data_IF_048288365873
#
_entry.id   IF_048288365873
#
_cell.length_a   1.000
_cell.length_b   1.000
_cell.length_c   1.000
_cell.angle_alpha   90.00
_cell.angle_beta   90.00
_cell.angle_gamma   90.00
#
_symmetry.space_group_name_H-M   'P 1'
#
loop_
_entity.id
_entity.type
_entity.pdbx_description
1 polymer ?
#
# COMPACT_ATOMS: atom_id res chain seq x y z
N UNK A 1 4.60 -1.04 44.98
CA UNK A 1 3.66 0.10 45.91
C UNK A 1 3.06 0.90 44.71
N UNK A 2 1.93 1.40 44.87
CA UNK A 2 1.63 2.63 44.39
C UNK A 2 2.22 4.05 43.96
N UNK A 3 3.42 4.04 45.57
CA UNK A 3 3.96 5.31 45.61
C UNK A 3 5.65 5.41 44.37
N UNK A 4 6.07 4.23 44.20
CA UNK A 4 6.97 3.67 43.58
C UNK A 4 7.08 4.30 41.79
N UNK A 5 5.68 4.67 41.55
CA UNK A 5 5.50 5.57 40.23
C UNK A 5 6.23 6.86 40.16
N UNK A 6 5.98 7.39 41.33
CA UNK A 6 6.39 8.73 41.51
C UNK A 6 7.44 9.04 41.86
N UNK A 7 8.54 7.99 42.00
CA UNK A 7 10.06 7.97 42.19
C UNK A 7 10.33 7.64 40.94
N UNK A 8 10.29 6.89 39.94
CA UNK A 8 10.80 6.67 37.97
C UNK A 8 10.61 8.14 37.69
N UNK A 9 11.96 8.12 36.96
CA UNK A 9 12.41 9.07 36.29
C UNK A 9 11.50 9.23 34.72
N UNK A 10 10.35 10.80 34.68
CA UNK A 10 10.01 11.26 33.71
C UNK A 10 10.49 10.43 31.79
N UNK A 11 11.81 10.44 31.86
CA UNK A 11 12.90 9.45 30.96
C UNK A 11 12.22 8.30 30.27
N UNK A 12 11.45 7.27 31.36
CA UNK A 12 11.43 6.17 31.53
C UNK A 12 9.91 6.28 30.77
N UNK A 13 8.79 7.29 30.92
CA UNK A 13 8.07 6.90 30.34
C UNK A 13 7.78 8.45 29.06
N UNK A 14 8.53 8.89 28.85
CA UNK A 14 8.12 9.74 27.84
C UNK A 14 8.37 9.70 26.47
N UNK A 15 7.52 9.95 25.58
CA UNK A 15 7.28 9.55 24.42
C UNK A 15 8.95 10.15 23.59
N UNK A 16 9.93 9.09 23.00
CA UNK A 16 10.95 9.14 22.69
C UNK A 16 11.15 9.92 21.39
N UNK A 17 11.43 11.22 21.33
CA UNK A 17 12.05 11.83 20.28
C UNK A 17 11.63 11.59 18.74
N UNK A 18 12.00 10.41 18.56
CA UNK A 18 11.82 9.98 17.29
C UNK A 18 10.34 9.08 16.87
N UNK A 19 9.59 9.08 17.67
CA UNK A 19 8.34 8.97 17.73
C UNK A 19 7.40 10.18 17.96
N UNK A 20 8.00 11.43 18.65
CA UNK A 20 6.94 12.59 18.43
C UNK A 20 6.87 13.45 17.40
N UNK A 21 5.26 13.18 17.22
CA UNK A 21 5.19 13.99 15.40
C UNK A 21 4.34 15.09 16.64
N UNK A 22 5.10 16.40 15.88
CA UNK A 22 4.58 17.96 15.65
C UNK A 22 4.00 18.26 14.41
N UNK A 23 3.60 19.16 14.16
CA UNK A 23 3.01 20.14 12.90
C UNK A 23 3.76 21.70 13.45
N UNK A 24 3.92 22.46 12.08
CA UNK A 24 4.75 23.65 11.82
C UNK A 24 3.34 24.76 12.24
N UNK A 25 3.69 25.76 12.34
CA UNK A 25 2.92 27.10 12.80
C UNK A 25 1.84 27.14 11.31
N UNK A 26 2.54 27.30 10.02
CA UNK A 26 1.65 27.18 8.93
C UNK A 26 1.04 26.52 8.59
N UNK A 27 0.54 25.26 9.01
CA UNK A 27 -0.06 23.76 9.16
C UNK A 27 -0.99 24.17 9.26
N UNK A 28 -1.91 23.67 8.46
CA UNK A 28 -3.72 23.58 8.84
C UNK A 28 -4.25 23.42 9.82
N UNK A 29 -5.37 23.48 10.35
CA UNK A 29 -5.88 22.74 11.62
C UNK A 29 -6.48 21.46 10.82
N UNK A 30 -6.96 21.68 9.63
CA UNK A 30 -7.75 19.95 9.36
C UNK A 30 -6.60 18.94 9.23
N UNK A 31 -4.69 19.23 8.49
CA UNK A 31 -3.86 18.99 8.74
C UNK A 31 -3.49 18.27 10.13
N UNK A 32 -3.53 18.59 11.06
CA UNK A 32 -3.77 18.65 12.78
C UNK A 32 -4.74 17.60 12.57
N UNK A 33 -5.75 17.97 12.57
CA UNK A 33 -6.70 16.60 12.88
C UNK A 33 -6.69 15.35 12.53
N UNK A 34 -6.44 15.51 10.90
CA UNK A 34 -6.04 14.52 10.49
C UNK A 34 -5.14 13.76 10.64
N UNK A 35 -3.56 13.82 11.27
CA UNK A 35 -2.53 12.87 11.59
C UNK A 35 -3.23 13.28 13.34
N UNK A 36 -3.93 13.60 13.95
CA UNK A 36 -4.47 13.54 15.36
C UNK A 36 -5.48 12.44 15.13
N UNK A 37 -6.10 12.17 13.97
CA UNK A 37 -7.06 10.46 14.32
C UNK A 37 -6.08 9.51 13.50
N UNK A 38 -5.37 10.07 12.60
CA UNK A 38 -4.44 8.51 11.58
C UNK A 38 -3.82 7.80 12.86
N UNK A 39 -2.87 8.83 13.48
CA UNK A 39 -2.08 8.47 15.00
C UNK A 39 -2.80 8.16 16.05
N UNK A 40 -3.78 8.17 16.11
CA UNK A 40 -4.60 8.48 17.52
C UNK A 40 -4.00 9.28 18.78
N UNK A 41 -3.20 10.19 18.73
CA UNK A 41 -2.52 11.21 19.47
C UNK A 41 -3.63 12.55 19.31
N UNK A 42 -3.79 12.71 21.36
CA UNK A 42 -4.06 13.53 21.30
C UNK A 42 -3.53 15.19 21.71
N UNK A 43 -2.32 15.47 21.13
CA UNK A 43 -1.69 16.69 21.26
C UNK A 43 -0.67 16.16 20.02
N UNK A 44 -0.44 17.44 19.69
CA UNK A 44 0.62 17.52 18.90
C UNK A 44 1.55 19.06 19.67
N UNK A 45 2.79 18.95 19.36
CA UNK A 45 3.65 20.23 19.93
C UNK A 45 4.21 20.73 18.42
N UNK A 46 3.87 22.00 18.80
CA UNK A 46 4.14 22.94 17.49
C UNK A 46 5.56 23.34 17.42
N UNK A 47 6.24 23.37 16.15
CA UNK A 47 7.63 23.30 15.98
C UNK A 47 8.10 24.29 15.21
N UNK A 48 8.64 25.58 15.49
CA UNK A 48 9.50 26.53 14.93
C UNK A 48 10.26 25.79 13.80
N UNK A 49 10.39 26.84 12.50
CA UNK A 49 11.74 26.57 11.49
C UNK A 49 13.12 25.98 11.97
N UNK A 50 13.39 26.56 13.61
CA UNK A 50 14.76 26.34 14.02
C UNK A 50 14.16 25.11 14.88
N UNK A 51 13.40 24.67 14.92
CA UNK A 51 13.10 23.00 15.73
C UNK A 51 12.77 23.47 16.54
N UNK A 52 12.13 24.90 17.45
CA UNK A 52 12.21 25.17 18.84
C UNK A 52 10.55 24.70 19.10
N UNK A 53 9.93 24.28 20.59
CA UNK A 53 8.79 24.09 20.61
C UNK A 53 8.15 25.63 20.80
N UNK A 54 7.16 26.02 20.00
CA UNK A 54 6.50 27.36 20.05
C UNK A 54 5.34 27.31 20.54
N UNK A 55 4.44 25.87 20.54
CA UNK A 55 3.35 25.69 21.15
C UNK A 55 2.35 23.79 21.12
N UNK A 56 1.42 24.20 21.60
CA UNK A 56 0.79 22.89 21.06
C UNK A 56 -0.89 23.08 21.51
N UNK A 57 -1.11 21.81 20.06
CA UNK A 57 -2.42 21.91 19.99
C UNK A 57 -2.71 20.55 20.62
N UNK A 58 -4.09 20.62 21.03
CA UNK A 58 -4.71 19.23 21.50
C UNK A 58 -6.13 19.03 20.67
N UNK A 59 -5.97 17.37 21.09
CA UNK A 59 -7.80 17.35 20.60
C UNK A 59 -8.99 18.41 21.10
N UNK A 60 -8.72 18.72 22.00
CA UNK A 60 -9.70 19.95 22.60
C UNK A 60 -9.84 21.13 21.92
N UNK A 61 -8.52 21.68 21.78
CA UNK A 61 -8.23 22.40 21.10
C UNK A 61 -9.07 22.74 19.66
N UNK A 62 -9.00 21.53 19.26
CA UNK A 62 -9.84 21.51 17.71
C UNK A 62 -11.16 21.13 17.70
N UNK A 63 -11.65 20.94 19.29
CA UNK A 63 -12.98 20.74 19.10
C UNK A 63 -13.62 22.16 19.35
N UNK A 64 -12.70 23.11 19.53
CA UNK A 64 -13.30 24.13 20.34
C UNK A 64 -13.44 25.60 19.40
N UNK A 65 -12.47 25.51 18.49
CA UNK A 65 -12.68 26.14 16.81
C UNK A 65 -13.55 25.18 16.17
N UNK A 66 -14.68 26.90 15.51
CA UNK A 66 -14.88 25.98 14.60
C UNK A 66 -16.06 24.81 14.10
N UNK A 67 -17.39 24.53 15.00
CA UNK A 67 -18.08 23.80 14.28
C UNK A 67 -19.43 24.63 15.20
N UNK A 68 -20.53 25.27 14.29
CA UNK A 68 -22.16 25.34 14.69
C UNK A 68 -22.62 24.07 15.17
N UNK A 69 -23.67 24.14 16.17
CA UNK A 69 -24.39 23.69 16.91
C UNK A 69 -25.15 22.18 15.45
N UNK A 70 -25.50 22.26 14.48
CA UNK A 70 -26.02 21.68 13.45
C UNK A 70 -24.95 20.88 13.13
N UNK A 71 -23.63 20.83 13.17
CA UNK A 71 -22.80 20.03 12.72
C UNK A 71 -22.33 18.34 13.29
N UNK A 72 -23.03 18.84 14.95
CA UNK A 72 -22.61 17.75 15.82
C UNK A 72 -23.40 16.36 15.65
N UNK A 73 -23.62 15.83 14.87
CA UNK A 73 -24.67 14.96 14.05
C UNK A 73 -23.49 13.86 13.63
N UNK A 74 -23.72 12.28 14.36
CA UNK A 74 -22.86 11.20 13.73
C UNK A 74 -22.51 10.61 12.55
N UNK A 75 -21.49 10.11 12.66
CA UNK A 75 -21.09 9.34 11.28
C UNK A 75 -20.85 9.75 10.01
N UNK A 76 -21.75 10.31 9.45
CA UNK A 76 -22.34 10.63 8.36
C UNK A 76 -20.93 12.20 7.66
N UNK A 77 -20.94 12.60 8.44
CA UNK A 77 -19.70 13.88 8.43
C UNK A 77 -18.10 13.20 8.34
N UNK A 78 -17.85 11.97 8.51
CA UNK A 78 -16.62 11.75 8.38
C UNK A 78 -16.69 10.64 7.22
N UNK A 79 -17.93 10.40 6.56
CA UNK A 79 -17.73 9.95 5.27
C UNK A 79 -17.92 10.98 3.89
N UNK A 80 -18.49 12.10 4.10
CA UNK A 80 -18.46 12.96 3.61
C UNK A 80 -17.61 14.27 2.85
N UNK A 81 -16.87 14.07 3.79
CA UNK A 81 -15.42 15.40 3.94
C UNK A 81 -14.24 13.98 3.40
N UNK A 82 -14.09 12.91 2.48
CA UNK A 82 -13.07 12.55 2.48
C UNK A 82 -13.30 11.72 0.87
N UNK A 83 -14.11 12.32 0.12
CA UNK A 83 -14.85 11.54 -1.10
C UNK A 83 -14.52 12.23 -2.25
N UNK A 84 -13.64 13.53 -1.85
CA UNK A 84 -13.23 14.56 -2.94
C UNK A 84 -12.04 15.20 -3.04
N UNK A 85 -11.03 14.58 -2.62
CA UNK A 85 -9.44 14.79 -3.08
C UNK A 85 -9.06 14.50 -3.83
N UNK A 86 -9.16 14.57 -5.46
CA UNK A 86 -8.26 14.73 -6.36
C UNK A 86 -6.72 14.96 -5.55
N UNK A 87 -5.52 14.38 -6.33
CA UNK A 87 -4.43 14.43 -5.44
C UNK A 87 -3.27 15.48 -4.97
N UNK A 88 -3.32 16.01 -4.07
CA UNK A 88 -2.55 17.20 -3.40
C UNK A 88 -1.79 17.87 -4.61
N UNK A 89 -2.40 19.14 -4.83
CA UNK A 89 -2.06 20.24 -5.40
C UNK A 89 -0.47 20.34 -5.71
N UNK A 90 0.39 20.03 -7.13
CA UNK A 90 1.71 20.35 -7.66
C UNK A 90 2.65 20.72 -6.77
N UNK A 91 2.76 21.82 -5.80
CA UNK A 91 3.29 22.27 -5.10
C UNK A 91 3.22 21.47 -3.12
N UNK A 92 2.76 20.32 -3.29
CA UNK A 92 2.49 20.13 -1.69
C UNK A 92 2.92 18.82 -1.97
N UNK A 93 4.09 19.00 -1.58
CA UNK A 93 5.01 18.09 -1.20
C UNK A 93 4.57 17.28 0.31
N UNK A 94 4.21 16.32 -0.04
CA UNK A 94 4.63 15.13 1.60
C UNK A 94 5.34 15.83 2.38
N UNK A 95 5.65 17.01 3.21
CA UNK A 95 6.56 17.42 4.11
C UNK A 95 7.64 16.74 4.17
N UNK A 96 8.68 16.69 3.34
CA UNK A 96 9.95 15.83 3.96
C UNK A 96 10.21 15.98 5.35
N UNK A 97 10.90 14.87 5.66
CA UNK A 97 10.62 14.95 7.23
C UNK A 97 12.12 15.82 7.22
N UNK A 98 12.39 16.70 8.30
CA UNK A 98 13.34 17.99 7.90
C UNK A 98 14.89 17.58 8.45
N UNK A 99 16.02 17.75 7.38
CA UNK A 99 17.00 16.80 7.28
C UNK A 99 18.10 16.56 8.72
N UNK A 100 17.61 17.64 9.44
CA UNK A 100 17.86 16.78 10.83
C UNK A 100 17.09 15.40 11.69
N UNK A 101 16.17 15.72 11.07
CA UNK A 101 15.15 14.39 11.40
C UNK A 101 15.78 12.75 10.61
N UNK A 102 16.07 13.79 9.54
CA UNK A 102 16.30 12.69 8.21
C UNK A 102 17.50 11.69 9.05
N UNK A 103 18.55 12.85 9.11
CA UNK A 103 19.98 12.39 9.84
C UNK A 103 19.68 12.08 11.15
N UNK A 104 18.98 12.05 12.17
CA UNK A 104 18.52 11.16 13.43
C UNK A 104 18.15 9.71 12.91
N UNK A 105 17.59 9.92 12.04
CA UNK A 105 16.69 8.34 11.82
C UNK A 105 17.92 7.37 10.90
N UNK A 106 18.51 8.32 10.63
CA UNK A 106 19.60 7.34 9.50
C UNK A 106 20.81 6.92 10.68
N UNK A 107 20.48 7.78 11.59
CA UNK A 107 21.39 7.48 12.42
C UNK A 107 21.15 6.02 13.42
N UNK A 108 22.48 4.77 12.86
CA UNK A 108 22.00 3.86 13.96
C UNK A 108 21.32 2.89 13.90
N UNK A 109 19.88 2.92 12.34
CA UNK A 109 19.32 1.70 12.56
C UNK A 109 19.87 0.64 11.35
N UNK A 110 19.85 -0.75 11.66
CA UNK A 110 19.93 -1.50 10.78
C UNK A 110 19.29 -1.42 9.35
N UNK A 111 19.32 -1.61 7.83
CA UNK A 111 18.54 -1.62 7.15
C UNK A 111 17.53 -2.71 7.28
N UNK A 112 16.39 -2.42 6.47
CA UNK A 112 15.53 -3.90 6.48
C UNK A 112 15.43 -4.19 5.23
N UNK A 113 14.91 -5.58 4.99
CA UNK A 113 14.89 -6.00 4.04
C UNK A 113 13.42 -6.79 3.60
N UNK A 114 12.98 -7.10 2.24
CA UNK A 114 11.84 -7.22 2.15
C UNK A 114 11.91 -8.28 1.13
N UNK A 115 10.96 -9.37 1.22
CA UNK A 115 10.94 -10.65 0.65
C UNK A 115 9.45 -10.66 -0.30
N UNK A 116 9.41 -10.70 -1.60
CA UNK A 116 8.48 -10.72 -2.31
C UNK A 116 8.17 -11.51 -2.87
N UNK A 117 6.62 -11.67 -2.99
CA UNK A 117 6.20 -13.03 -3.32
C UNK A 117 4.75 -12.65 -4.54
N UNK A 118 4.90 -12.87 -6.16
CA UNK A 118 3.73 -12.44 -6.31
C UNK A 118 2.37 -13.96 -6.70
N UNK A 119 1.33 -13.36 -7.49
CA UNK A 119 0.34 -14.26 -7.75
C UNK A 119 -0.32 -13.33 -8.62
N UNK A 120 -1.08 -13.91 -9.92
CA UNK A 120 -1.66 -13.74 -10.57
C UNK A 120 -2.59 -15.13 -11.04
N UNK A 121 -4.38 -14.59 -10.96
CA UNK A 121 -5.34 -15.50 -11.77
C UNK A 121 -5.66 -14.26 -12.94
N UNK A 122 -6.10 -14.88 -14.29
CA UNK A 122 -6.72 -14.13 -15.20
C UNK A 122 -8.62 -14.11 -14.72
N UNK A 123 -9.39 -13.58 -14.95
CA UNK A 123 -10.52 -13.22 -15.10
C UNK A 123 -11.00 -15.08 -15.35
N UNK A 124 -11.63 -15.85 -14.41
CA UNK A 124 -12.25 -16.90 -14.65
C UNK A 124 -12.84 -17.72 -15.81
N UNK A 125 -13.38 -16.52 -16.43
CA UNK A 125 -14.12 -16.77 -17.94
C UNK A 125 -13.34 -16.40 -19.45
N UNK A 126 -12.24 -16.19 -19.11
CA UNK A 126 -11.43 -15.22 -19.87
C UNK A 126 -10.77 -16.55 -20.84
N UNK A 127 -10.96 -16.28 -22.29
CA UNK A 127 -11.18 -17.46 -23.31
C UNK A 127 -9.60 -17.01 -24.28
N UNK A 128 -9.22 -17.15 -25.45
CA UNK A 128 -8.01 -17.01 -26.23
C UNK A 128 -8.57 -16.06 -27.04
N UNK A 129 -10.15 -16.03 -27.06
CA UNK A 129 -10.60 -14.80 -28.01
C UNK A 129 -12.10 -13.69 -26.98
N UNK A 130 -11.84 -13.85 -25.78
CA UNK A 130 -12.12 -13.00 -25.05
C UNK A 130 -12.60 -12.75 -23.91
N UNK A 131 -13.91 -12.96 -23.20
CA UNK A 131 -14.42 -13.17 -21.55
C UNK A 131 -15.61 -13.29 -22.02
N UNK A 132 -15.92 -14.75 -21.52
CA UNK A 132 -17.14 -15.28 -21.55
C UNK A 132 -18.00 -15.04 -20.64
N UNK A 133 -19.71 -15.06 -20.79
CA UNK A 133 -20.72 -14.22 -20.12
C UNK A 133 -20.12 -15.26 -18.70
N UNK A 134 -20.01 -16.60 -18.92
CA UNK A 134 -20.77 -17.49 -17.62
C UNK A 134 -20.28 -18.71 -17.12
N UNK A 135 -20.14 -19.47 -16.43
CA UNK A 135 -19.11 -20.53 -16.28
C UNK A 135 -19.79 -21.71 -17.33
N UNK A 136 -20.82 -21.43 -18.08
CA UNK A 136 -21.32 -22.67 -19.56
C UNK A 136 -20.65 -22.69 -20.45
N UNK A 137 -19.45 -21.28 -20.84
CA UNK A 137 -18.62 -21.64 -21.82
C UNK A 137 -16.91 -22.35 -22.05
N UNK A 138 -16.96 -22.53 -19.99
CA UNK A 138 -16.13 -23.90 -20.39
C UNK A 138 -16.18 -24.39 -19.40
N UNK A 139 -17.75 -24.82 -19.37
CA UNK A 139 -17.83 -26.37 -18.43
C UNK A 139 -17.58 -26.40 -17.14
N UNK A 140 -18.43 -27.38 -16.34
CA UNK A 140 -18.46 -27.20 -14.47
C UNK A 140 -17.49 -26.75 -13.43
N UNK A 141 -16.13 -27.09 -14.43
CA UNK A 141 -15.14 -27.16 -13.67
C UNK A 141 -13.70 -26.60 -14.03
N UNK A 142 -13.99 -25.90 -15.54
CA UNK A 142 -12.60 -25.76 -16.13
C UNK A 142 -13.04 -23.89 -15.96
N UNK A 143 -12.03 -23.36 -15.42
CA UNK A 143 -11.64 -21.82 -15.40
C UNK A 143 -10.76 -21.85 -15.60
N UNK A 144 -10.63 -20.48 -16.62
CA UNK A 144 -8.91 -20.02 -16.95
C UNK A 144 -8.11 -19.36 -15.61
N UNK A 145 -6.67 -20.34 -16.23
CA UNK A 145 -5.40 -20.37 -14.98
C UNK A 145 -4.06 -19.66 -15.59
N UNK A 146 -4.38 -19.49 -17.03
CA UNK A 146 -3.48 -19.00 -17.82
C UNK A 146 -2.99 -17.71 -17.63
N UNK A 147 -2.15 -17.12 -16.81
CA UNK A 147 -1.69 -15.90 -16.81
C UNK A 147 -1.37 -14.77 -18.08
N UNK A 148 -1.11 -15.47 -19.19
CA UNK A 148 -1.14 -14.20 -20.44
C UNK A 148 -2.58 -13.89 -20.40
N UNK A 149 -3.47 -14.31 -20.28
CA UNK A 149 -4.95 -13.72 -20.40
C UNK A 149 -5.18 -12.75 -19.66
N UNK A 150 -4.77 -12.74 -18.45
CA UNK A 150 -4.93 -11.29 -17.81
C UNK A 150 -5.04 -10.20 -18.15
N UNK A 151 -5.49 -9.47 -18.22
CA UNK A 151 -5.54 -7.81 -18.32
C UNK A 151 -5.08 -6.94 -16.86
N UNK A 152 -4.63 -7.67 -16.14
CA UNK A 152 -3.71 -7.04 -14.97
C UNK A 152 -2.27 -7.46 -15.62
N UNK A 153 -1.27 -6.37 -14.51
CA UNK A 153 0.29 -6.52 -15.28
C UNK A 153 0.53 -6.10 -13.97
N UNK A 154 2.15 -6.68 -13.58
CA UNK A 154 3.03 -6.39 -12.51
C UNK A 154 4.11 -6.57 -12.78
N UNK A 155 5.25 -6.08 -11.91
CA UNK A 155 6.30 -5.51 -12.25
C UNK A 155 7.24 -5.88 -10.81
N UNK A 156 8.49 -6.17 -10.34
CA UNK A 156 9.03 -6.43 -9.25
C UNK A 156 10.42 -6.28 -9.34
N UNK A 157 10.96 -4.88 -9.37
CA UNK A 157 12.60 -4.84 -9.56
C UNK A 157 13.45 -4.01 -8.45
N UNK A 158 14.43 -4.44 -7.98
CA UNK A 158 15.60 -4.09 -7.45
C UNK A 158 16.53 -3.19 -7.95
N UNK A 159 17.00 -1.59 -8.08
CA UNK A 159 18.03 -1.71 -8.61
C UNK A 159 19.08 -0.60 -8.06
N UNK A 160 20.22 -0.29 -8.29
CA UNK A 160 20.61 0.14 -7.28
C UNK A 160 21.44 1.52 -7.49
N UNK A 161 20.45 2.46 -6.84
CA UNK A 161 20.67 4.20 -7.39
C UNK A 161 21.51 4.47 -6.28
N UNK A 162 22.13 6.03 -6.39
CA UNK A 162 22.75 6.62 -5.21
C UNK A 162 21.96 7.15 -4.44
N UNK A 163 22.16 7.28 -3.37
CA UNK A 163 21.19 7.91 -2.30
C UNK A 163 21.39 9.45 -2.37
N UNK A 164 20.80 10.58 -2.05
CA UNK A 164 20.39 11.65 -1.80
C UNK A 164 22.04 12.36 -1.65
N UNK A 165 22.53 11.72 -1.04
CA UNK A 165 23.68 12.78 -0.89
C UNK A 165 24.95 12.57 -2.02
N UNK A 166 24.95 11.31 -3.17
CA UNK A 166 25.83 10.53 -3.91
C UNK A 166 26.90 9.88 -3.79
N UNK A 167 26.82 9.48 -2.63
CA UNK A 167 27.95 8.69 -1.84
C UNK A 167 27.82 7.38 -2.16
N UNK A 168 26.95 6.86 -1.74
CA UNK A 168 26.91 5.30 -2.21
C UNK A 168 25.84 4.68 -2.96
N UNK A 169 26.38 3.80 -3.80
CA UNK A 169 25.05 2.87 -4.39
C UNK A 169 24.19 1.88 -3.23
N UNK A 170 22.90 2.06 -3.47
CA UNK A 170 22.43 1.29 -2.36
C UNK A 170 20.91 0.58 -3.22
N UNK A 171 20.25 -0.71 -2.91
CA UNK A 171 19.05 -1.33 -3.34
C UNK A 171 18.25 -0.40 -3.23
N UNK A 172 17.08 -0.32 -3.94
CA UNK A 172 15.36 0.48 -4.10
C UNK A 172 14.93 -0.43 -4.65
N UNK A 173 14.06 -1.35 -4.01
CA UNK A 173 12.81 -1.99 -4.24
C UNK A 173 11.56 -1.56 -4.63
N UNK A 174 11.71 -1.76 -6.28
CA UNK A 174 10.51 -0.85 -6.83
C UNK A 174 9.17 -2.39 -6.96
N UNK A 175 7.84 -1.91 -6.99
CA UNK A 175 7.14 -2.40 -7.47
C UNK A 175 5.68 -2.04 -8.01
N UNK A 176 4.84 -2.80 -8.49
CA UNK A 176 3.67 -2.06 -9.16
C UNK A 176 2.91 -3.48 -9.91
N UNK A 177 1.24 -2.63 -9.59
CA UNK A 177 0.51 -3.65 -10.34
C UNK A 177 -0.53 -2.28 -11.22
N UNK A 178 -0.98 -3.07 -12.34
CA UNK A 178 -2.00 -2.12 -13.05
C UNK A 178 -2.60 -3.25 -13.63
N UNK A 179 -4.54 -2.65 -13.58
CA UNK A 179 -5.23 -3.37 -14.01
C UNK A 179 -6.16 -2.66 -15.37
N UNK A 180 -5.98 -3.51 -16.34
CA UNK A 180 -6.47 -2.77 -17.90
C UNK A 180 -7.73 -2.94 -18.09
N UNK A 181 -8.43 -1.46 -18.37
CA UNK A 181 -9.58 -1.99 -18.35
C UNK A 181 -10.72 -2.29 -18.97
N UNK A 182 -11.06 -2.89 -19.01
CA UNK A 182 -11.79 -4.14 -19.89
C UNK A 182 -12.77 -3.65 -20.69
N UNK A 183 -13.66 -2.54 -20.69
CA UNK A 183 -14.27 -2.11 -21.89
C UNK A 183 -13.95 -1.33 -23.05
N UNK A 184 -12.47 -1.56 -23.00
CA UNK A 184 -11.82 -1.47 -24.53
C UNK A 184 -12.34 -2.56 -25.37
N UNK A 185 -12.58 -3.71 -25.17
CA UNK A 185 -13.07 -4.68 -26.07
C UNK A 185 -14.13 -4.56 -26.64
N UNK A 186 -14.75 -3.27 -26.16
CA UNK A 186 -15.78 -2.55 -27.14
C UNK A 186 -15.48 -1.86 -27.99
N UNK A 187 -14.27 -1.70 -28.53
CA UNK A 187 -13.56 -0.31 -29.07
C UNK A 187 -12.68 -1.82 -30.54
N UNK A 188 -12.27 -2.83 -30.28
CA UNK A 188 -11.60 -3.42 -30.59
C UNK A 188 -9.98 -3.65 -30.17
N UNK A 189 -10.01 -3.08 -29.45
CA UNK A 189 -8.57 -3.07 -28.34
C UNK A 189 -8.67 -4.05 -27.44
N UNK A 190 -7.60 -4.47 -27.00
CA UNK A 190 -6.90 -5.58 -26.30
C UNK A 190 -6.29 -4.79 -25.40
N UNK A 191 -7.26 -4.55 -23.80
CA UNK A 191 -7.25 -4.09 -22.65
C UNK A 191 -5.93 -4.21 -21.79
N UNK A 192 -5.36 -5.66 -22.52
CA UNK A 192 -3.64 -6.21 -21.65
C UNK A 192 -2.17 -5.25 -22.32
N UNK A 193 -3.01 -4.37 -23.77
CA UNK A 193 -1.76 -4.21 -24.39
C UNK A 193 -1.25 -2.93 -23.65
N UNK A 194 -2.07 -2.35 -22.76
CA UNK A 194 -2.15 -0.90 -22.37
C UNK A 194 -1.29 -1.07 -20.60
N UNK A 195 -1.79 -1.67 -19.96
CA UNK A 195 -1.73 -2.37 -18.82
C UNK A 195 -0.42 -2.96 -18.82
N UNK A 196 0.16 -3.79 -19.67
CA UNK A 196 1.30 -4.67 -19.95
C UNK A 196 2.32 -3.62 -20.08
N UNK A 197 2.50 -3.02 -21.31
CA UNK A 197 3.30 -1.98 -21.67
C UNK A 197 3.61 -1.07 -20.53
N UNK A 198 2.49 -0.07 -20.10
CA UNK A 198 2.48 0.56 -18.54
C UNK A 198 3.62 0.03 -17.66
N UNK A 199 3.61 -1.53 -17.12
CA UNK A 199 4.15 -1.96 -16.14
C UNK A 199 5.59 -2.49 -16.83
N UNK A 200 6.04 -2.50 -18.04
CA UNK A 200 6.93 -2.46 -18.72
C UNK A 200 7.89 -1.25 -18.73
N UNK A 201 7.60 -0.50 -19.01
CA UNK A 201 8.07 0.46 -19.53
C UNK A 201 8.12 1.25 -17.84
N UNK A 202 7.23 1.05 -16.78
CA UNK A 202 7.78 1.03 -15.28
C UNK A 202 9.39 0.36 -15.27
N UNK A 203 9.53 -0.54 -15.52
CA UNK A 203 10.56 -1.46 -15.02
C UNK A 203 12.29 -0.82 -15.86
N UNK A 204 11.68 -0.95 -17.47
CA UNK A 204 12.61 -0.18 -18.42
C UNK A 204 13.40 1.05 -17.61
N UNK A 205 12.47 1.57 -17.67
CA UNK A 205 12.88 3.31 -16.81
C UNK A 205 13.78 3.07 -15.84
N UNK A 206 13.82 2.12 -14.84
CA UNK A 206 14.16 2.00 -13.40
C UNK A 206 15.70 0.85 -13.99
N UNK A 207 15.50 0.00 -15.03
CA UNK A 207 16.41 -0.92 -15.25
C UNK A 207 17.66 0.10 -16.31
N UNK A 208 17.03 1.22 -17.19
CA UNK A 208 18.03 2.19 -17.37
C UNK A 208 18.51 3.19 -16.48
N UNK A 209 17.88 3.57 -15.29
CA UNK A 209 18.43 4.54 -14.03
C UNK A 209 19.08 3.72 -13.45
N UNK A 210 19.48 2.46 -13.60
CA UNK A 210 20.40 1.25 -12.92
C UNK A 210 21.35 1.04 -13.35
N UNK A 211 21.53 1.38 -14.96
CA UNK A 211 22.58 0.82 -15.83
C UNK A 211 23.30 2.30 -16.10
N UNK A 212 22.77 3.00 -16.19
CA UNK A 212 24.10 4.36 -16.01
C UNK A 212 25.41 4.77 -15.76
N UNK A 213 26.29 3.98 -16.83
CA UNK A 213 28.01 4.16 -16.35
C UNK A 213 27.88 6.58 -16.43
N UNK A 214 28.60 6.57 -15.42
CA UNK A 214 28.91 7.73 -14.96
C UNK A 214 29.33 8.74 -16.19
N UNK A 215 28.44 9.31 -16.77
CA UNK A 215 28.50 10.94 -17.26
C UNK A 215 27.45 11.79 -18.12
N UNK A 216 26.26 11.15 -17.81
CA UNK A 216 25.30 12.46 -18.42
C UNK A 216 24.03 12.10 -17.68
N UNK A 217 23.57 13.67 -17.60
CA UNK A 217 22.55 13.97 -17.60
C UNK A 217 22.03 14.30 -15.69
N UNK A 218 22.27 15.48 -15.28
CA UNK A 218 21.93 15.49 -13.70
C UNK A 218 20.28 15.10 -13.13
N UNK A 219 19.52 14.42 -13.83
CA UNK A 219 18.06 14.08 -13.65
C UNK A 219 18.27 12.59 -12.77
N UNK A 220 18.86 12.17 -12.95
CA UNK A 220 18.76 10.38 -12.72
C UNK A 220 19.77 9.91 -11.32
N UNK A 221 20.22 11.13 -10.58
CA UNK A 221 21.44 10.68 -9.74
C UNK A 221 20.76 10.51 -8.00
N UNK A 222 18.96 10.01 -8.28
CA UNK A 222 18.92 10.18 -6.65
C UNK A 222 17.27 9.01 -7.17
N UNK A 223 17.22 8.26 -6.15
CA UNK A 223 15.72 7.94 -5.94
C UNK A 223 14.87 8.25 -6.52
N UNK A 224 14.16 7.66 -7.74
CA UNK A 224 13.11 7.77 -8.39
C UNK A 224 11.82 7.78 -7.38
N UNK A 225 10.42 9.10 -7.77
CA UNK A 225 9.66 8.85 -7.28
C UNK A 225 8.89 8.09 -7.66
N UNK A 226 7.68 7.13 -7.64
CA UNK A 226 6.67 6.30 -8.18
C UNK A 226 6.10 7.14 -9.02
N UNK A 227 5.49 8.57 -8.57
CA UNK A 227 4.32 9.05 -9.70
C UNK A 227 5.44 9.44 -10.40
N UNK A 228 6.78 10.03 -10.79
CA UNK A 228 7.63 10.18 -11.52
C UNK A 228 7.91 9.00 -12.45
N UNK A 229 7.66 7.89 -11.88
CA UNK A 229 8.02 6.48 -12.69
C UNK A 229 6.39 6.84 -13.18
N UNK A 230 5.49 6.76 -13.30
CA UNK A 230 4.26 6.43 -13.83
C UNK A 230 4.54 7.25 -15.07
N UNK A 231 4.53 8.86 -14.63
CA UNK A 231 4.70 9.83 -15.81
C UNK A 231 5.41 9.62 -17.01
N UNK A 232 6.49 9.42 -16.59
CA UNK A 232 7.39 8.89 -17.63
C UNK A 232 7.09 7.30 -18.48
N UNK A 233 6.54 6.29 -17.53
CA UNK A 233 6.50 4.82 -18.65
C UNK A 233 4.95 5.72 -18.98
N UNK A 234 3.71 6.45 -18.81
CA UNK A 234 3.09 6.69 -20.05
C UNK A 234 3.17 7.43 -20.75
N UNK A 235 3.70 8.12 -20.41
CA UNK A 235 4.52 9.05 -21.98
C UNK A 235 5.68 8.08 -23.12
N UNK A 236 6.00 7.14 -21.94
CA UNK A 236 6.51 5.80 -23.20
C UNK A 236 5.40 5.06 -24.59
N UNK A 237 4.52 5.17 -23.46
CA UNK A 237 3.08 4.14 -24.03
C UNK A 237 2.36 5.08 -24.48
N UNK A 238 2.48 6.25 -24.29
CA UNK A 238 1.60 7.45 -25.41
C UNK A 238 2.54 7.38 -26.95
N UNK A 239 3.87 7.53 -26.61
CA UNK A 239 4.58 7.37 -27.78
C UNK A 239 4.88 6.04 -28.75
N UNK A 240 4.71 5.23 -28.22
CA UNK A 240 4.42 3.88 -29.20
C UNK A 240 3.24 3.70 -29.39
N UNK A 241 2.12 4.79 -28.85
CA UNK A 241 0.64 4.90 -29.33
C UNK A 241 0.08 3.44 -28.98
N UNK A 242 0.28 3.18 -27.58
CA UNK A 242 -0.38 1.29 -27.20
C UNK A 242 -1.74 2.35 -26.64
N UNK A 243 -2.96 1.95 -27.77
CA UNK A 243 -4.43 2.61 -26.97
C UNK A 243 -4.72 1.71 -26.00
N UNK A 244 -5.33 2.57 -25.59
CA UNK A 244 -6.01 1.40 -23.62
C UNK A 244 -5.95 2.31 -22.78
N UNK A 245 -6.36 1.87 -21.30
CA UNK A 245 -6.45 1.92 -20.36
C UNK A 245 -5.77 1.44 -18.77
N UNK A 246 -5.33 1.42 -18.22
CA UNK A 246 -4.99 0.80 -16.96
C UNK A 246 -5.69 2.09 -15.57
N UNK A 247 -5.82 1.33 -14.42
CA UNK A 247 -5.57 1.51 -12.73
C UNK A 247 -3.93 1.24 -12.82
N UNK A 248 -3.27 2.47 -11.55
CA UNK A 248 -2.34 1.95 -11.68
C UNK A 248 -1.78 1.87 -10.01
N UNK A 249 -1.05 0.89 -9.65
CA UNK A 249 -0.31 1.43 -8.20
C UNK A 249 1.16 0.84 -8.18
N UNK A 250 1.88 2.41 -8.06
CA UNK A 250 3.09 1.95 -8.16
C UNK A 250 4.06 2.19 -6.29
N UNK A 251 4.63 1.53 -6.11
CA UNK A 251 5.77 1.83 -4.80
C UNK A 251 7.18 1.39 -4.74
N UNK A 252 7.99 2.01 -3.58
CA UNK A 252 9.11 1.73 -3.73
C UNK A 252 9.34 1.83 -1.90
N UNK A 253 10.02 0.56 -1.86
CA UNK A 253 10.54 0.73 -0.32
C UNK A 253 12.25 1.32 -0.59
N UNK A 254 12.30 1.71 0.88
CA UNK A 254 13.58 2.66 0.88
C UNK A 254 13.69 1.61 2.04
N UNK A 255 14.64 0.84 2.00
CA UNK A 255 15.50 0.10 3.26
C UNK A 255 16.00 0.55 4.25
N UNK A 256 16.80 1.67 3.97
CA UNK A 256 17.93 2.30 4.95
C UNK A 256 16.62 3.67 6.16
N UNK A 257 15.68 4.25 5.46
CA UNK A 257 14.70 4.98 5.58
C UNK A 257 13.33 3.88 6.61
N UNK A 258 13.08 3.22 6.23
CA UNK A 258 12.23 1.75 6.62
C UNK A 258 10.94 2.49 5.74
N UNK A 259 10.57 3.47 4.47
CA UNK A 259 10.04 4.02 4.01
C UNK A 259 9.23 3.16 2.88
N UNK A 260 7.85 3.01 3.04
CA UNK A 260 7.42 2.67 1.55
C UNK A 260 6.62 3.86 1.15
N UNK A 261 7.32 4.44 -0.23
CA UNK A 261 6.27 5.54 -1.50
C UNK A 261 5.35 4.29 -1.99
N UNK A 262 4.24 5.61 -2.15
CA UNK A 262 3.54 4.72 -2.92
C UNK A 262 2.83 5.89 -3.68
N UNK A 263 2.34 5.62 -4.75
CA UNK A 263 1.50 6.88 -5.94
C UNK A 263 0.74 5.56 -6.77
N UNK A 264 -0.81 6.00 -6.20
CA UNK A 264 -2.07 4.94 -6.71
C UNK A 264 -2.76 5.76 -7.30
N UNK A 265 -3.22 5.63 -8.87
CA UNK A 265 -4.54 5.78 -9.59
C UNK A 265 -5.25 5.03 -9.73
N UNK A 266 -6.56 4.73 -9.02
CA UNK A 266 -7.62 4.11 -9.12
C UNK A 266 -8.09 3.69 -8.46
N UNK A 267 -8.22 2.20 -8.12
CA UNK A 267 -8.72 1.30 -7.17
C UNK A 267 -8.05 -0.16 -6.85
N UNK A 268 -6.73 0.23 -7.55
CA UNK A 268 -5.88 -0.44 -7.00
C UNK A 268 -5.35 -0.18 -6.18
N UNK A 269 -4.50 -0.93 -5.16
CA UNK A 269 -4.14 -0.57 -3.68
C UNK A 269 -3.08 -1.13 -2.67
N UNK A 270 -2.98 -0.77 -1.97
CA UNK A 270 -2.11 -1.03 -0.93
C UNK A 270 -2.73 -1.45 0.70
N UNK A 271 -2.36 -2.50 1.57
CA UNK A 271 -2.29 -2.68 2.64
C UNK A 271 -1.66 -3.36 3.71
N UNK A 272 -1.28 -2.26 4.35
CA UNK A 272 -0.20 -2.87 5.39
C UNK A 272 -0.68 -3.66 6.81
N UNK A 273 -0.18 -4.56 7.03
CA UNK A 273 -0.72 -5.25 7.98
C UNK A 273 0.41 -5.20 9.20
N UNK A 274 0.09 -4.85 10.32
CA UNK A 274 0.91 -5.00 11.40
C UNK A 274 0.65 -5.70 12.94
N UNK A 275 1.57 -6.84 13.40
CA UNK A 275 1.42 -6.93 14.98
C UNK A 275 1.19 -5.84 15.66
N UNK A 276 0.10 -4.95 16.05
CA UNK A 276 -0.05 -4.57 17.25
C UNK A 276 0.14 -4.88 18.84
N UNK A 277 0.56 -4.55 19.69
CA UNK A 277 0.80 -5.25 20.97
C UNK A 277 -0.84 -4.69 21.50
N UNK A 278 -1.00 -5.77 22.27
CA UNK A 278 -2.41 -5.81 22.82
C UNK A 278 -2.42 -4.91 24.04
N UNK A 279 -1.20 -4.50 24.70
CA UNK A 279 -1.83 -3.30 25.62
C UNK A 279 -1.77 -1.67 24.81
N UNK A 280 -1.38 -1.97 24.15
CA UNK A 280 -1.39 -0.40 23.11
C UNK A 280 -2.45 -0.23 22.13
N UNK A 281 -3.60 -1.55 21.85
CA UNK A 281 -4.68 -0.94 20.86
C UNK A 281 -5.57 -0.62 21.90
N UNK A 282 -5.78 -0.12 23.14
CA UNK A 282 -6.86 -0.32 23.61
C UNK A 282 -8.12 1.08 23.07
N UNK A 283 -8.43 1.40 21.71
CA UNK A 283 -8.77 2.46 21.19
C UNK A 283 -9.55 2.10 19.96
N UNK A 284 -8.98 0.68 19.28
CA UNK A 284 -9.49 1.27 17.73
C UNK A 284 -9.97 -0.37 18.23
N UNK A 285 -11.20 -0.48 16.77
CA UNK A 285 -12.44 -0.93 17.08
C UNK A 285 -12.33 -2.34 17.11
N UNK A 286 -12.85 -3.13 17.94
CA UNK A 286 -12.93 -4.13 18.39
C UNK A 286 -14.07 -5.52 17.65
N UNK A 287 -13.42 -6.79 17.21
CA UNK A 287 -14.14 -7.40 16.55
C UNK A 287 -14.39 -8.16 18.09
N UNK A 288 -15.44 -8.55 18.30
CA UNK A 288 -15.72 -8.87 19.60
C UNK A 288 -16.09 -10.58 20.12
N UNK A 289 -15.65 -11.55 19.35
CA UNK A 289 -15.56 -12.89 19.58
C UNK A 289 -14.40 -13.51 20.70
N UNK A 290 -13.59 -12.83 20.56
CA UNK A 290 -12.69 -13.30 21.71
C UNK A 290 -12.18 -12.06 22.48
N UNK A 291 -11.71 -13.28 23.69
CA UNK A 291 -11.12 -11.96 25.06
C UNK A 291 -10.41 -11.61 25.06
N UNK A 292 -10.48 -10.21 25.62
CA UNK A 292 -8.76 -9.23 25.37
C UNK A 292 -7.52 -9.98 26.05
N UNK A 293 -8.00 -10.90 27.48
CA UNK A 293 -6.80 -11.86 28.05
C UNK A 293 -6.50 -13.45 27.39
N UNK A 294 -6.71 -13.40 26.07
CA UNK A 294 -6.75 -15.11 25.43
C UNK A 294 -5.91 -14.44 24.13
N UNK A 295 -5.69 -12.66 23.73
CA UNK A 295 -4.93 -12.45 22.52
C UNK A 295 -3.60 -12.32 22.92
N UNK A 296 -2.75 -13.18 22.15
CA UNK A 296 -1.38 -12.91 22.25
C UNK A 296 -0.76 -12.38 21.17
N UNK A 297 -1.43 -12.39 20.08
CA UNK A 297 -1.29 -11.50 18.88
C UNK A 297 -2.69 -11.04 18.48
N UNK A 298 -2.35 -10.01 17.79
CA UNK A 298 -3.25 -8.71 17.44
C UNK A 298 -2.65 -8.76 15.96
N UNK A 299 -2.75 -9.09 14.83
CA UNK A 299 -2.05 -8.69 13.26
C UNK A 299 -3.52 -7.61 13.05
N UNK A 300 -3.31 -6.58 12.61
CA UNK A 300 -4.40 -5.26 12.61
C UNK A 300 -3.58 -4.71 10.96
N UNK A 301 -4.74 -4.20 10.57
CA UNK A 301 -4.34 -3.24 9.53
C UNK A 301 -4.05 -1.76 10.56
N UNK A 302 -2.61 -1.88 9.38
CA UNK A 302 -1.86 -0.31 9.72
C UNK A 302 -2.29 0.90 8.67
N UNK A 303 -2.24 0.68 7.73
CA UNK A 303 -2.95 1.06 6.47
C UNK A 303 -3.68 0.82 5.77
N UNK A 304 -4.56 1.43 4.92
CA UNK A 304 -4.85 1.46 3.92
C UNK A 304 -4.80 2.11 2.67
N UNK A 305 -4.57 2.37 1.43
CA UNK A 305 -4.66 3.18 0.37
C UNK A 305 -5.94 3.60 0.10
N UNK A 306 -6.17 4.99 -0.20
CA UNK A 306 -7.07 5.58 -0.70
C UNK A 306 -7.52 4.84 -2.43
N UNK A 307 -8.75 4.64 -2.34
CA UNK A 307 -9.03 4.10 -4.07
C UNK A 307 -9.72 6.10 -4.30
N UNK A 308 -9.42 5.68 -5.54
CA UNK A 308 -10.04 6.99 -6.32
C UNK A 308 -11.16 6.44 -7.42
N UNK A 309 -12.30 6.69 -7.31
CA UNK A 309 -13.20 6.71 -7.75
C UNK A 309 -13.92 7.87 -8.66
N UNK A 310 -14.32 7.87 -9.93
CA UNK A 310 -15.33 8.65 -10.37
C UNK A 310 -16.57 8.52 -9.92
N UNK A 311 -16.99 7.31 -10.44
CA UNK A 311 -17.99 6.97 -9.67
C UNK A 311 -18.17 5.51 -9.63
N UNK A 312 -19.39 4.83 -8.83
CA UNK A 312 -19.20 3.58 -8.66
C UNK A 312 -18.88 2.49 -9.57
N UNK A 313 -17.87 1.49 -9.01
CA UNK A 313 -17.04 0.77 -10.59
C UNK A 313 -17.00 1.53 -11.68
N UNK A 314 -15.67 2.51 -11.62
CA UNK A 314 -15.48 3.87 -12.60
C UNK A 314 -14.55 3.75 -12.31
N UNK A 315 -12.85 3.52 -12.24
CA UNK A 315 -12.03 4.16 -11.65
C UNK A 315 -11.27 5.75 -12.44
N UNK A 316 -10.72 6.14 -11.75
CA UNK A 316 -9.51 6.95 -12.27
C UNK A 316 -8.72 6.28 -12.94
N UNK A 317 -8.28 6.58 -14.37
CA UNK A 317 -7.52 5.65 -15.11
C UNK A 317 -6.18 6.62 -15.89
N UNK A 318 -4.95 5.93 -15.93
CA UNK A 318 -3.99 6.62 -17.08
C UNK A 318 -4.56 5.72 -18.26
N UNK A 319 -4.98 6.77 -19.03
CA UNK A 319 -5.71 6.09 -20.67
C UNK A 319 -4.93 6.98 -21.78
N UNK A 320 -4.92 6.50 -22.97
CA UNK A 320 -4.90 7.24 -24.39
C UNK A 320 -5.33 6.25 -25.40
N UNK A 321 -6.19 7.77 -26.15
CA UNK A 321 -7.20 7.17 -27.04
C UNK A 321 -6.48 7.13 -28.59
N UNK A 322 -5.05 7.23 -28.65
CA UNK A 322 -4.29 7.42 -30.24
C UNK A 322 -4.66 8.84 -30.63
N UNK A 323 -5.38 10.06 -29.40
CA UNK A 323 -5.21 11.27 -30.01
C UNK A 323 -5.60 12.38 -28.48
N UNK A 324 -4.86 13.54 -28.67
CA UNK A 324 -5.18 14.22 -27.35
C UNK A 324 -6.42 14.36 -27.35
N UNK A 325 -7.41 13.74 -26.23
CA UNK A 325 -8.47 14.46 -25.53
C UNK A 325 -9.05 16.02 -25.76
N UNK A 326 -10.43 16.51 -25.94
CA UNK A 326 -10.06 18.08 -25.71
C UNK A 326 -10.18 18.02 -24.55
N UNK A 327 -9.97 19.49 -23.72
CA UNK A 327 -9.61 19.83 -22.17
C UNK A 327 -10.83 20.16 -21.65
N UNK A 328 -12.16 19.82 -22.62
CA UNK A 328 -13.39 20.21 -21.88
C UNK A 328 -14.42 19.02 -21.68
N UNK A 329 -13.50 17.75 -21.90
CA UNK A 329 -14.67 16.25 -22.17
C UNK A 329 -14.09 15.64 -20.56
N UNK A 330 -15.37 15.62 -20.12
CA UNK A 330 -15.36 14.83 -19.17
C UNK A 330 -15.29 13.46 -18.75
N UNK A 331 -13.44 13.21 -18.99
CA UNK A 331 -13.35 11.59 -18.65
C UNK A 331 -12.43 11.39 -17.46
N UNK A 332 -12.64 9.81 -17.68
CA UNK A 332 -12.07 9.41 -16.15
C UNK A 332 -10.42 9.19 -16.80
N UNK A 333 -10.04 9.89 -17.24
CA UNK A 333 -8.16 9.92 -17.57
C UNK A 333 -7.89 10.51 -17.10
N UNK A 334 -7.05 10.66 -16.14
CA UNK A 334 -5.90 11.73 -15.37
C UNK A 334 -4.61 11.06 -15.70
N UNK A 335 -4.00 12.01 -14.92
CA UNK A 335 -2.30 11.91 -15.38
C UNK A 335 -1.78 11.49 -13.85
N UNK A 336 -0.55 11.10 -14.12
CA UNK A 336 0.48 11.06 -12.97
C UNK A 336 0.69 11.86 -11.86
N UNK A 337 -0.14 12.91 -12.12
CA UNK A 337 -0.09 13.65 -11.18
C UNK A 337 -1.07 13.90 -10.25
N UNK A 338 -2.23 13.31 -10.60
CA UNK A 338 -3.85 13.32 -10.12
C UNK A 338 -3.49 11.96 -8.84
N UNK A 339 -2.59 11.59 -9.19
CA UNK A 339 -2.45 10.05 -8.50
C UNK A 339 -2.35 9.84 -6.82
N UNK A 340 -2.84 9.37 -5.99
CA UNK A 340 -2.52 9.70 -4.67
C UNK A 340 -1.10 9.26 -4.23
N UNK A 341 -0.40 9.85 -3.86
CA UNK A 341 1.01 9.95 -3.68
C UNK A 341 1.08 10.16 -1.60
N UNK A 342 1.42 8.93 -1.08
CA UNK A 342 1.73 8.89 0.45
C UNK A 342 2.90 8.44 0.76
N UNK A 343 3.93 8.19 1.98
CA UNK A 343 4.37 7.51 2.32
C UNK A 343 4.33 6.36 3.80
N UNK A 344 4.65 5.63 3.91
CA UNK A 344 4.13 5.01 5.31
C UNK A 344 5.85 4.26 5.79
N UNK A 345 5.88 4.30 7.15
CA UNK A 345 7.22 4.23 7.75
C UNK A 345 7.01 2.64 8.27
N UNK A 346 7.61 1.68 7.67
CA UNK A 346 7.58 0.05 7.54
C UNK A 346 8.39 -0.20 9.02
N UNK A 347 7.92 -1.09 9.86
CA UNK A 347 8.66 -1.94 10.82
C UNK A 347 8.78 -3.79 10.48
N UNK A 348 9.94 -4.25 10.73
CA UNK A 348 10.01 -5.45 10.98
C UNK A 348 9.14 -6.17 11.34
N UNK A 349 8.44 -7.49 10.13
CA UNK A 349 8.21 -7.98 10.55
C UNK A 349 6.01 -7.74 9.92
N UNK A 350 5.86 -6.13 9.63
CA UNK A 350 5.02 -5.87 8.45
C UNK A 350 5.07 -6.42 7.52
N UNK A 351 3.27 -6.91 7.11
CA UNK A 351 2.93 -7.31 5.41
C UNK A 351 2.44 -6.25 4.90
N UNK A 352 2.75 -6.59 3.59
CA UNK A 352 2.22 -5.48 2.70
C UNK A 352 1.77 -6.05 1.63
N UNK A 353 0.41 -5.79 1.69
CA UNK A 353 -0.42 -6.48 0.40
C UNK A 353 -0.29 -5.48 -0.44
N UNK A 354 -0.32 -5.39 -1.81
CA UNK A 354 -0.38 -4.64 -2.84
C UNK A 354 -1.20 -5.11 -4.09
N UNK A 355 -2.38 -4.95 -4.37
CA UNK A 355 -2.95 -5.93 -5.88
C UNK A 355 -4.49 -4.65 -6.59
N UNK A 356 -4.54 -5.50 -7.01
CA UNK A 356 -5.80 -4.74 -8.17
C UNK A 356 -7.40 -5.40 -7.54
N UNK A 357 -8.04 -4.32 -7.96
CA UNK A 357 -9.63 -4.55 -7.60
C UNK A 357 -10.24 -5.88 -7.37
N UNK A 358 -9.83 -6.48 -8.22
CA UNK A 358 -9.92 -8.02 -8.17
C UNK A 358 -9.60 -8.88 -7.12
N UNK A 359 -8.88 -8.43 -6.19
CA UNK A 359 -8.60 -9.14 -4.64
C UNK A 359 -9.57 -8.06 -3.77
N UNK A 360 -9.65 -6.77 -3.61
CA UNK A 360 -10.36 -5.83 -2.78
C UNK A 360 -12.30 -6.00 -2.81
N UNK A 361 -12.85 -6.54 -3.62
CA UNK A 361 -14.00 -6.46 -4.41
C UNK A 361 -14.56 -7.60 -3.94
N UNK A 362 -13.51 -8.51 -3.63
CA UNK A 362 -13.52 -10.24 -3.47
C UNK A 362 -13.25 -10.37 -1.98
N UNK A 363 -12.52 -10.10 -1.42
CA UNK A 363 -11.93 -10.39 0.09
C UNK A 363 -12.25 -9.14 0.44
N UNK A 364 -12.87 -9.62 2.31
CA UNK A 364 -13.02 -8.27 3.05
C UNK A 364 -11.39 -7.94 3.71
N UNK A 365 -11.20 -7.11 3.95
CA UNK A 365 -10.04 -6.26 4.66
C UNK A 365 -9.11 -7.41 6.25
N UNK A 366 -10.52 -8.11 6.75
CA UNK A 366 -10.35 -8.58 8.29
C UNK A 366 -10.04 -9.87 7.67
N UNK A 367 -10.73 -10.41 6.31
CA UNK A 367 -10.30 -11.91 5.59
C UNK A 367 -8.86 -11.30 5.17
N UNK A 368 -8.63 -10.71 4.56
CA UNK A 368 -6.93 -10.52 4.43
C UNK A 368 -6.57 -10.38 5.31
N UNK A 369 -6.33 -9.98 6.60
CA UNK A 369 -5.65 -9.91 7.74
C UNK A 369 -5.86 -11.30 8.45
N UNK A 370 -6.94 -12.23 8.46
CA UNK A 370 -7.18 -13.26 8.85
C UNK A 370 -5.86 -14.50 8.00
N UNK A 371 -6.09 -14.38 6.94
CA UNK A 371 -5.33 -15.39 5.75
C UNK A 371 -3.80 -14.56 6.00
N UNK A 372 -3.54 -13.91 6.13
CA UNK A 372 -2.16 -13.66 6.41
C UNK A 372 -1.41 -14.08 7.84
N UNK A 373 -2.71 -13.89 8.66
CA UNK A 373 -2.18 -14.77 10.35
C UNK A 373 -1.93 -15.58 10.24
N UNK A 374 -3.34 -16.75 9.75
CA UNK A 374 -2.66 -17.85 9.44
C UNK A 374 -1.21 -18.55 8.66
N UNK A 375 -1.24 -17.32 7.86
CA UNK A 375 -0.22 -18.11 6.59
C UNK A 375 1.11 -17.72 7.77
N UNK A 376 1.19 -16.92 8.43
CA UNK A 376 2.30 -16.63 9.69
C UNK A 376 2.37 -18.03 10.77
N UNK A 377 1.52 -18.25 11.01
CA UNK A 377 1.06 -19.71 11.91
C UNK A 377 1.47 -21.21 11.47
N UNK A 378 1.02 -21.18 10.40
CA UNK A 378 1.15 -22.33 9.66
C UNK A 378 2.75 -22.46 9.54
N UNK A 379 3.50 -21.50 8.64
CA UNK A 379 5.03 -21.69 8.37
C UNK A 379 6.06 -21.09 9.46
N UNK A 380 5.30 -20.92 10.95
CA UNK A 380 6.38 -21.26 12.10
C UNK A 380 7.01 -19.59 12.20
N UNK A 381 6.38 -18.60 11.27
CA UNK A 381 6.45 -17.42 11.83
C UNK A 381 6.19 -16.88 13.09
N UNK A 382 4.98 -17.32 13.73
CA UNK A 382 4.49 -17.25 14.95
C UNK A 382 4.14 -18.41 15.65
N UNK A 383 5.24 -18.92 16.70
CA UNK A 383 4.47 -20.20 16.73
C UNK A 383 3.44 -19.92 18.34
N UNK A 384 2.37 -20.20 18.13
CA UNK A 384 0.92 -20.58 19.51
C UNK A 384 1.19 -19.12 19.37
N UNK A 385 0.88 -17.96 18.63
CA UNK A 385 0.61 -16.88 19.21
C UNK A 385 1.89 -16.28 19.72
N UNK A 386 2.74 -16.25 20.30
CA UNK A 386 4.06 -15.70 21.11
C UNK A 386 4.79 -14.83 20.13
N UNK A 387 4.17 -13.28 20.55
CA UNK A 387 4.91 -12.15 19.89
C UNK A 387 6.51 -11.75 20.56
N UNK A 388 6.13 -12.19 21.89
CA UNK A 388 7.67 -12.26 22.84
C UNK A 388 8.63 -13.04 22.44
N UNK A 389 8.41 -14.58 22.22
CA UNK A 389 8.96 -15.20 21.59
C UNK A 389 9.90 -14.51 20.18
N UNK A 390 8.86 -13.72 19.59
CA UNK A 390 8.93 -13.59 18.07
C UNK A 390 10.21 -12.07 18.39
N UNK A 391 9.69 -11.00 18.54
CA UNK A 391 10.64 -9.90 19.65
C UNK A 391 12.23 -10.65 20.03
N UNK A 392 12.23 -11.63 20.84
CA UNK A 392 13.63 -12.37 21.34
C UNK A 392 14.15 -12.46 20.25
N UNK A 393 13.09 -14.09 19.25
CA UNK A 393 14.76 -13.81 17.87
C UNK A 393 14.77 -13.28 17.04
N UNK A 394 14.01 -11.70 16.91
CA UNK A 394 14.67 -10.83 16.07
C UNK A 394 15.58 -9.90 16.52
N UNK A 395 15.66 -9.45 17.88
CA UNK A 395 16.85 -9.24 18.84
C UNK A 395 17.96 -9.90 18.67
N UNK A 396 18.04 -11.11 18.64
CA UNK A 396 19.38 -11.97 18.51
C UNK A 396 19.33 -12.07 17.02
N UNK A 397 18.64 -11.33 16.22
CA UNK A 397 19.26 -11.10 14.72
C UNK A 397 18.03 -11.77 13.63
N UNK A 398 17.49 -12.53 14.05
CA UNK A 398 17.00 -13.95 12.87
C UNK A 398 15.91 -13.80 12.90
N UNK A 399 15.22 -13.02 11.86
CA UNK A 399 14.18 -12.93 10.99
C UNK A 399 13.25 -14.11 10.72
N UNK A 400 13.82 -15.11 10.23
CA UNK A 400 13.42 -16.46 9.24
C UNK A 400 13.47 -15.80 8.22
N UNK A 401 14.43 -15.11 7.92
CA UNK A 401 14.67 -14.67 6.72
C UNK A 401 14.67 -15.76 5.34
N UNK A 402 15.23 -16.23 5.56
CA UNK A 402 15.34 -17.78 4.18
C UNK A 402 13.86 -17.89 3.97
N UNK A 403 12.80 -18.27 5.53
CA UNK A 403 11.47 -19.27 5.46
C UNK A 403 10.79 -17.75 4.74
N UNK A 404 10.80 -16.72 4.75
CA UNK A 404 10.19 -15.96 4.37
C UNK A 404 9.99 -15.60 3.31
N UNK A 405 10.80 -16.06 2.56
CA UNK A 405 11.88 -15.84 1.05
C UNK A 405 10.89 -16.83 0.25
N UNK A 406 11.03 -18.47 1.18
CA UNK A 406 10.73 -19.35 0.35
C UNK A 406 9.39 -19.51 0.15
N UNK A 407 8.70 -18.98 0.88
CA UNK A 407 7.29 -19.03 1.34
C UNK A 407 6.29 -17.93 1.20
N UNK A 408 6.83 -16.46 1.36
CA UNK A 408 5.94 -15.20 1.02
C UNK A 408 5.13 -15.81 -0.38
N UNK A 409 5.37 -16.29 -1.58
CA UNK A 409 4.77 -16.59 -2.63
C UNK A 409 3.60 -17.42 -2.38
N UNK A 410 3.21 -17.95 -0.90
CA UNK A 410 2.34 -18.91 -0.64
C UNK A 410 1.04 -18.37 -0.39
N UNK A 411 1.61 -17.09 0.48
CA UNK A 411 0.67 -15.94 0.40
C UNK A 411 -0.44 -14.98 -0.30
N UNK A 412 0.71 -14.81 -1.26
CA UNK A 412 0.21 -14.62 -2.38
C UNK A 412 -1.17 -15.11 -3.42
N UNK A 413 -0.88 -16.18 -3.71
CA UNK A 413 -1.22 -17.76 -4.06
C UNK A 413 -2.49 -17.76 -3.04
N UNK A 414 -2.35 -17.59 -2.05
CA UNK A 414 -3.51 -18.18 -1.43
C UNK A 414 -4.31 -16.54 -1.18
N UNK A 415 -3.61 -15.34 -1.49
CA UNK A 415 -5.41 -14.42 -1.61
C UNK A 415 -5.64 -14.35 -3.05
N UNK A 416 -4.97 -14.58 -4.05
CA UNK A 416 -5.47 -14.92 -5.21
C UNK A 416 -6.72 -15.62 -5.14
N UNK A 417 -6.56 -17.10 -4.38
CA UNK A 417 -7.10 -18.42 -4.65
C UNK A 417 -8.45 -17.67 -4.15
N UNK A 418 -8.11 -17.17 -3.00
CA UNK A 418 -9.62 -16.61 -1.70
C UNK A 418 -10.28 -15.71 -2.83
N UNK A 419 -9.52 -14.87 -2.92
CA UNK A 419 -10.51 -14.16 -4.32
C UNK A 419 -11.38 -14.73 -5.21
N UNK A 420 -10.59 -15.44 -6.18
CA UNK A 420 -11.26 -16.30 -6.92
C UNK A 420 -12.40 -16.78 -6.43
N UNK A 421 -11.76 -17.43 -5.53
CA UNK A 421 -12.96 -18.67 -4.71
C UNK A 421 -14.61 -17.89 -4.47
N UNK A 422 -14.07 -16.81 -3.85
CA UNK A 422 -15.45 -15.40 -3.04
C UNK A 422 -15.75 -15.27 -4.75
N UNK A 423 -15.44 -14.40 -5.66
CA UNK A 423 -15.75 -14.09 -6.82
C UNK A 423 -16.49 -14.52 -7.05
N UNK A 424 -16.93 -16.21 -7.53
CA UNK A 424 -17.57 -17.30 -8.20
C UNK A 424 -18.48 -17.23 -6.93
N UNK A 425 -18.68 -16.86 -5.69
CA UNK A 425 -19.81 -17.22 -4.86
C UNK A 425 -21.27 -15.97 -4.66
N UNK A 426 -22.13 -16.35 -5.45
CA UNK A 426 -23.45 -15.98 -5.70
C UNK A 426 -24.26 -15.76 -4.19
N UNK A 427 -23.67 -16.35 -3.09
CA UNK A 427 -24.43 -16.25 -2.27
C UNK A 427 -23.65 -15.71 -0.90
N UNK A 428 -22.99 -15.29 -1.09
CA UNK A 428 -22.16 -13.96 0.02
C UNK A 428 -22.75 -12.05 -0.91
N UNK A 429 -21.98 -11.54 0.29
CA UNK A 429 -22.23 -9.97 0.31
C UNK A 429 -20.61 -9.78 0.34
N UNK A 430 -19.87 -10.11 -1.17
CA UNK A 430 -18.51 -9.31 -0.95
C UNK A 430 -18.46 -7.76 -1.05
N UNK A 431 -17.36 -7.53 -0.47
CA UNK A 431 -16.72 -5.90 -0.42
C UNK A 431 -17.22 -5.30 -1.80
N UNK A 432 -17.67 -5.89 -2.50
CA UNK A 432 -18.20 -5.13 -4.01
C UNK A 432 -19.80 -5.31 -4.04
N UNK A 433 -19.99 -6.26 -3.51
CA UNK A 433 -21.85 -6.39 -3.14
C UNK A 433 -22.42 -5.13 -2.29
N UNK A 434 -21.60 -4.78 -1.11
CA UNK A 434 -21.75 -4.12 -0.14
C UNK A 434 -21.60 -2.78 -0.76
N UNK A 435 -20.62 -2.07 -1.28
CA UNK A 435 -19.89 -1.39 -2.37
C UNK A 435 -21.77 -0.96 -3.26
N UNK A 436 -22.21 -1.78 -4.05
CA UNK A 436 -23.28 -1.64 -4.95
C UNK A 436 -24.41 -1.14 -4.48
N UNK A 437 -24.69 -1.59 -3.75
CA UNK A 437 -25.87 -1.62 -2.28
C UNK A 437 -25.74 -0.24 -1.68
N UNK A 438 -24.75 0.55 -1.49
CA UNK A 438 -24.14 1.65 -0.62
C UNK A 438 -24.45 2.15 -1.53
N UNK A 439 -24.59 2.31 -3.10
CA UNK A 439 -24.62 2.87 -3.96
C UNK A 439 -26.50 2.68 -4.61
N UNK A 440 -27.21 2.38 -4.15
CA UNK A 440 -28.49 2.04 -4.68
C UNK A 440 -28.41 1.18 -5.93
N UNK A 441 -27.15 0.10 -5.89
CA UNK A 441 -27.41 -0.95 -6.92
C UNK A 441 -28.02 -2.27 -6.19
N UNK A 442 -28.88 -2.73 -6.68
CA UNK A 442 -28.93 -4.21 -6.11
C UNK A 442 -28.06 -5.15 -6.87
N UNK A 443 -27.04 -5.73 -6.14
CA UNK A 443 -26.08 -6.68 -6.58
C UNK A 443 -25.61 -8.04 -5.34
N UNK A 444 -25.86 -9.01 -5.63
CA UNK A 444 -25.39 -9.91 -4.93
C UNK A 444 -24.21 -10.76 -5.32
N UNK A 445 -23.34 -11.72 -4.52
CA UNK A 445 -22.33 -12.28 -4.70
C UNK A 445 -21.29 -11.95 -4.85
N UNK A 446 -19.95 -12.16 -5.28
CA UNK A 446 -18.46 -11.67 -5.31
C UNK A 446 -18.68 -11.41 -7.23
N UNK A 447 -17.82 -11.03 -7.91
CA UNK A 447 -17.23 -9.95 -8.98
C UNK A 447 -16.38 -10.70 -8.72
N UNK A 448 -16.37 -11.87 -10.34
CA UNK A 448 -15.99 -12.45 -11.41
C UNK A 448 -14.40 -11.07 -11.75
N UNK A 449 -13.07 -11.63 -11.53
CA UNK A 449 -12.06 -10.35 -12.15
C UNK A 449 -10.62 -11.37 -12.52
N UNK A 450 -9.80 -10.58 -13.04
CA UNK A 450 -8.62 -10.73 -13.08
C UNK A 450 -7.98 -10.48 -11.78
N UNK A 451 -7.02 -10.92 -11.27
CA UNK A 451 -7.02 -10.79 -9.84
C UNK A 451 -5.27 -10.78 -9.74
N UNK A 452 -4.46 -10.02 -9.39
CA UNK A 452 -2.83 -9.80 -9.02
C UNK A 452 -2.05 -9.50 -7.82
N UNK A 453 -1.95 -10.05 -6.83
CA UNK A 453 -1.27 -9.99 -6.03
C UNK A 453 0.18 -9.79 -5.53
N UNK A 454 1.09 -8.59 -4.99
CA UNK A 454 2.18 -8.25 -4.31
C UNK A 454 1.93 -8.43 -2.66
N UNK A 455 2.21 -9.43 -2.37
CA UNK A 455 2.86 -9.62 -0.94
C UNK A 455 4.16 -9.31 -0.86
N UNK A 456 4.69 -8.65 0.00
CA UNK A 456 5.40 -8.06 0.73
C UNK A 456 5.92 -8.56 1.93
N UNK A 457 6.95 -9.08 2.82
CA UNK A 457 7.08 -9.57 3.99
C UNK A 457 8.66 -8.74 4.30
N UNK A 458 8.20 -8.17 5.48
CA UNK A 458 9.77 -7.12 5.76
C UNK A 458 10.25 -7.93 6.74
N UNK A 459 11.68 -8.25 6.66
CA UNK A 459 12.56 -8.72 7.27
C UNK A 459 13.76 -7.93 7.80
N UNK A 460 14.44 -8.21 8.41
CA UNK A 460 15.78 -7.58 9.32
C UNK A 460 16.96 -7.90 8.87
N UNK A 461 17.20 -8.93 7.73
CA UNK A 461 18.41 -9.07 7.15
C UNK A 461 18.18 -9.54 5.88
N UNK A 462 19.33 -9.45 4.95
CA UNK A 462 19.10 -9.83 3.47
C UNK A 462 19.44 -11.45 2.99
N UNK A 463 18.71 -12.17 2.56
CA UNK A 463 18.74 -13.95 2.21
C UNK A 463 20.02 -14.05 1.83
N UNK A 464 20.73 -13.15 1.11
CA UNK A 464 22.67 -13.16 0.37
C UNK A 464 23.24 -13.48 1.64
N UNK A 465 23.32 -12.45 2.60
CA UNK A 465 23.87 -12.41 3.98
C UNK A 465 23.10 -14.13 4.79
N UNK A 466 22.32 -14.30 4.68
CA UNK A 466 21.64 -15.91 5.68
C UNK A 466 22.30 -16.86 5.28
N UNK A 467 22.75 -16.59 3.63
CA UNK A 467 23.16 -18.17 2.98
C UNK A 467 24.70 -17.94 3.38
N UNK A 468 25.46 -16.90 3.31
CA UNK A 468 26.89 -17.24 4.04
C UNK A 468 27.32 -17.24 5.02
N UNK A 469 26.12 -17.60 6.05
CA UNK A 469 26.53 -18.00 7.46
C UNK A 469 26.60 -19.52 7.49
N UNK A 470 25.68 -19.88 6.83
CA UNK A 470 25.44 -21.27 6.89
C UNK A 470 26.80 -21.87 6.40
N UNK A 471 27.38 -21.00 5.17
CA UNK A 471 28.60 -22.24 4.74
C UNK A 471 29.51 -22.03 5.50
N UNK A 472 29.80 -21.25 6.78
CA UNK A 472 30.58 -20.97 8.20
C UNK A 472 30.51 -21.55 9.34
N UNK A 473 29.18 -22.22 9.59
CA UNK A 473 28.54 -23.05 10.15
C UNK A 473 29.05 -24.09 10.29
#
# INVERSE_FOLDING_TARGET
DPTEIFQKHIRDFMTPITQVVYARPEETIGMCRTIMAKLGIKCIPILSHEGRVEGLITARDMSDYGLEAKEKGGKTSYLRDVSQRVGLSSNTSMADPPPYLRSHLALEQSPLFANIGVAELPHPFKTESGVGMNHRDFGPHDFSDNPEWSEDSHFVTTINLRDDQGDKKRPFTYMGVADGVGSWREYDVDPRDFSHKLMEECENILREAGGRRTDDSTKFRRMIAPAEILAQAYERVKAENIIGSSTACVALFDNVRHQLHFSNLGDSGIIVLRHIDSDTAGTLKRNRDTPRSERSSDLRVAFVSQQQLRSFNHPYQLGWTGEELPEDEDSSFKTASDSCTSSIHLRRGDIIIMGTDGLFDNVDIDDICKIALEWEQAHGFLRAGDIVAREKRWAMGNSLTQLSHDEIPSLAQRLCQKARELSLDSSIDSPFALLAKENDIMWSGGMPDDCTVVAMHVVGRSAEDTMTEGLKS
#
